data_IF_566562481295
#
_entry.id   IF_566562481295
#
_cell.length_a   1.000
_cell.length_b   1.000
_cell.length_c   1.000
_cell.angle_alpha   90.00
_cell.angle_beta   90.00
_cell.angle_gamma   90.00
#
_symmetry.space_group_name_H-M   'P 1'
#
loop_
_entity.id
_entity.type
_entity.pdbx_description
1 polymer ?
#
# COMPACT_ATOMS: atom_id res chain seq x y z
N UNK A 1 -15.59 -12.98 2.19
CA UNK A 1 -14.42 -11.91 2.41
C UNK A 1 -13.94 -11.79 1.26
N UNK A 2 -14.37 -10.33 1.07
CA UNK A 2 -13.58 -9.99 -0.12
C UNK A 2 -12.29 -8.87 0.47
N UNK A 3 -11.16 -9.46 0.19
CA UNK A 3 -9.80 -9.38 1.00
C UNK A 3 -9.23 -8.52 -0.41
N UNK A 4 -8.46 -6.72 0.46
CA UNK A 4 -7.49 -6.58 0.14
C UNK A 4 -6.31 -7.07 0.53
N UNK A 5 -4.89 -7.27 -0.40
CA UNK A 5 -3.62 -7.19 -0.32
C UNK A 5 -2.99 -6.54 -0.94
N UNK A 6 -2.22 -5.81 -0.12
CA UNK A 6 -1.03 -4.69 0.31
C UNK A 6 0.31 -5.69 0.68
N UNK A 7 1.47 -5.36 -0.76
CA UNK A 7 2.74 -6.69 -0.52
C UNK A 7 3.53 -5.26 -1.22
N UNK A 8 5.28 -6.03 -0.78
CA UNK A 8 6.22 -5.72 -1.24
C UNK A 8 7.42 -6.59 -1.17
N UNK A 9 8.46 -5.85 -2.05
CA UNK A 9 8.60 -5.94 -3.29
C UNK A 9 7.28 -6.29 -4.44
N UNK A 10 7.53 -5.84 -6.00
CA UNK A 10 6.63 -6.44 -7.05
C UNK A 10 7.63 -7.11 -7.45
N UNK A 11 7.40 -8.27 -8.50
CA UNK A 11 7.92 -9.20 -9.35
C UNK A 11 8.34 -8.95 -10.66
N UNK A 12 7.27 -8.39 -11.25
CA UNK A 12 6.61 -8.23 -12.69
C UNK A 12 6.04 -6.81 -12.83
N UNK A 13 5.15 -6.68 -12.10
CA UNK A 13 4.31 -5.32 -12.00
C UNK A 13 4.08 -4.98 -11.25
N UNK A 14 3.89 -3.51 -10.86
CA UNK A 14 3.91 -2.71 -9.61
C UNK A 14 2.16 -2.95 -9.14
N UNK A 15 1.38 -3.52 -9.86
CA UNK A 15 -0.18 -3.96 -9.64
C UNK A 15 -0.27 -5.13 -8.91
N UNK A 16 0.64 -6.20 -9.02
CA UNK A 16 0.70 -7.12 -7.81
C UNK A 16 1.24 -6.77 -6.65
N UNK A 17 1.17 -5.41 -6.22
CA UNK A 17 1.40 -4.49 -4.99
C UNK A 17 -0.17 -4.59 -4.09
N UNK A 18 -0.70 -4.13 -5.29
CA UNK A 18 -2.62 -3.98 -5.04
C UNK A 18 -3.25 -5.16 -5.19
N UNK A 19 -3.58 -6.14 -4.42
CA UNK A 19 -4.61 -7.05 -4.67
C UNK A 19 -5.86 -7.28 -4.07
N UNK A 20 -6.95 -7.79 -4.77
CA UNK A 20 -8.58 -7.72 -4.26
C UNK A 20 -8.97 -9.24 -4.57
N UNK A 21 -9.29 -10.08 -3.96
CA UNK A 21 -9.80 -11.28 -3.98
C UNK A 21 -8.36 -12.27 -4.28
N UNK A 22 -7.36 -12.05 -4.69
CA UNK A 22 -6.18 -12.92 -4.74
C UNK A 22 -5.94 -11.97 -6.16
N UNK A 23 -6.60 -11.37 -6.84
CA UNK A 23 -6.23 -10.87 -8.38
C UNK A 23 -5.45 -9.53 -8.02
N UNK A 24 -4.64 -9.25 -9.24
CA UNK A 24 -4.34 -7.81 -9.23
C UNK A 24 -4.98 -6.76 -9.71
N UNK A 25 -5.17 -5.68 -9.34
CA UNK A 25 -5.63 -4.71 -9.28
C UNK A 25 -5.89 -4.38 -11.37
N UNK A 26 -6.52 -3.96 -11.43
CA UNK A 26 -6.95 -3.60 -13.55
C UNK A 26 -6.11 -2.54 -13.82
N UNK A 27 -5.26 -2.36 -14.83
CA UNK A 27 -4.63 -1.70 -15.41
C UNK A 27 -5.04 0.16 -15.63
N UNK A 28 -6.16 -0.01 -15.66
CA UNK A 28 -7.22 1.26 -15.61
C UNK A 28 -7.78 1.68 -14.02
N UNK A 29 -7.49 0.70 -13.32
CA UNK A 29 -7.72 0.87 -11.93
C UNK A 29 -6.36 1.26 -10.92
N UNK A 30 -5.74 0.87 -11.53
CA UNK A 30 -4.05 1.40 -10.86
C UNK A 30 -3.69 2.54 -11.55
N UNK A 31 -3.92 2.69 -12.66
CA UNK A 31 -3.76 4.27 -13.36
C UNK A 31 -4.20 5.66 -12.44
N UNK A 32 -5.69 4.91 -12.59
CA UNK A 32 -6.97 5.63 -11.39
C UNK A 32 -6.18 6.09 -10.30
N UNK A 33 -6.16 5.00 -9.12
CA UNK A 33 -5.70 5.34 -8.09
C UNK A 33 -4.68 6.43 -7.85
N UNK A 34 -3.40 6.17 -8.45
CA UNK A 34 -2.40 6.35 -8.70
C UNK A 34 -2.30 7.82 -9.14
N UNK A 35 -3.41 8.22 -10.13
CA UNK A 35 -4.14 9.66 -10.32
C UNK A 35 -4.25 10.27 -9.49
N UNK A 36 -5.49 9.85 -8.62
CA UNK A 36 -6.06 10.36 -8.05
C UNK A 36 -5.18 10.76 -6.62
N UNK A 37 -4.03 9.80 -6.16
CA UNK A 37 -3.02 10.18 -4.99
C UNK A 37 -2.46 11.37 -5.49
N UNK A 38 -1.91 11.43 -6.60
CA UNK A 38 -1.00 12.60 -7.09
C UNK A 38 -1.63 13.99 -7.42
N UNK A 39 -3.09 13.97 -7.68
CA UNK A 39 -3.63 15.31 -7.91
C UNK A 39 -4.34 15.60 -6.34
N UNK A 40 -3.98 14.79 -5.50
CA UNK A 40 -4.70 15.16 -4.01
C UNK A 40 -2.56 16.08 -2.95
N UNK A 41 -1.68 15.17 -3.84
CA UNK A 41 -0.57 15.95 -3.12
C UNK A 41 -0.56 16.89 -3.78
N UNK A 42 -0.50 17.52 -5.17
CA UNK A 42 -0.22 18.74 -5.74
C UNK A 42 -1.49 19.31 -4.93
N UNK A 43 -2.73 19.58 -5.16
CA UNK A 43 -3.65 20.15 -4.53
C UNK A 43 -3.83 20.94 -3.22
N UNK A 44 -2.98 20.15 -2.51
CA UNK A 44 -2.78 20.32 -1.20
C UNK A 44 -1.83 20.46 -0.76
N UNK A 45 -0.71 20.57 -1.50
CA UNK A 45 0.96 21.03 -1.20
C UNK A 45 1.69 20.46 -0.26
N UNK A 46 1.21 18.85 -0.62
CA UNK A 46 1.70 17.50 0.50
C UNK A 46 3.18 17.15 0.07
N UNK A 47 3.43 17.51 -1.13
CA UNK A 47 4.58 16.35 -1.71
C UNK A 47 5.93 17.27 -1.95
N UNK A 48 6.81 16.75 -2.00
CA UNK A 48 6.90 15.26 -3.14
C UNK A 48 6.72 14.15 -2.19
N UNK A 49 5.73 13.18 -2.65
CA UNK A 49 5.78 11.91 -1.88
C UNK A 49 6.24 11.08 -2.65
N UNK A 50 7.08 10.28 -2.13
CA UNK A 50 8.00 9.16 -2.29
C UNK A 50 6.56 8.06 -3.01
N UNK A 51 7.86 6.77 -4.26
CA UNK A 51 7.00 6.25 -4.83
C UNK A 51 6.63 5.24 -4.06
N UNK A 52 6.99 4.75 -2.75
CA UNK A 52 6.37 4.11 -1.64
C UNK A 52 5.06 4.99 -0.77
N UNK A 53 4.95 6.16 -0.94
CA UNK A 53 3.69 6.42 0.21
C UNK A 53 2.73 6.48 -0.97
N UNK A 54 3.42 7.03 -2.22
CA UNK A 54 2.17 6.97 -3.54
C UNK A 54 1.55 5.87 -3.68
N UNK A 55 2.36 4.56 -3.64
CA UNK A 55 1.80 3.46 -4.19
C UNK A 55 0.82 2.99 -2.89
N UNK A 56 1.31 3.24 -1.36
CA UNK A 56 0.31 2.79 -0.66
C UNK A 56 -0.74 3.35 -0.10
N UNK A 57 -0.64 4.46 -0.40
CA UNK A 57 -1.74 5.50 -0.49
C UNK A 57 -2.87 4.94 -1.77
N UNK A 58 -2.35 4.92 -2.91
CA UNK A 58 -3.25 3.92 -3.95
C UNK A 58 -3.88 2.80 -3.30
N UNK A 59 -2.88 1.98 -2.73
CA UNK A 59 -3.73 0.69 -2.42
C UNK A 59 -5.22 0.93 -1.72
N UNK A 60 -4.52 2.05 -0.28
CA UNK A 60 -5.29 2.12 0.63
C UNK A 60 -6.98 2.62 -0.12
N UNK A 61 -6.81 4.13 -1.24
CA UNK A 61 -7.76 3.82 -1.64
C UNK A 61 -8.69 3.15 -2.54
N UNK A 62 -7.59 2.31 -3.05
CA UNK A 62 -8.42 1.19 -3.81
C UNK A 62 -9.10 0.48 -3.12
N UNK A 63 -8.85 -0.49 -1.62
CA UNK A 63 -9.69 -1.09 -0.74
C UNK A 63 -10.55 -0.57 -0.14
N UNK A 64 -10.50 1.12 -0.03
CA UNK A 64 -11.86 1.62 0.62
C UNK A 64 -13.08 1.85 -1.02
N UNK A 65 -12.61 1.91 -2.09
CA UNK A 65 -13.52 2.31 -2.99
C UNK A 65 -14.15 0.89 -3.20
N UNK A 66 -13.31 -0.51 -3.54
CA UNK A 66 -13.33 -1.91 -3.34
C UNK A 66 -14.56 -2.44 -2.34
N UNK A 67 -14.68 -1.66 -1.13
CA UNK A 67 -15.24 -2.15 0.25
C UNK A 67 -14.54 -3.36 0.65
N UNK A 68 -14.05 -3.37 0.93
CA UNK A 68 -12.61 -4.45 1.52
C UNK A 68 -13.29 -4.81 2.66
N UNK A 69 -13.37 -6.13 2.72
CA UNK A 69 -14.48 -6.74 4.28
C UNK A 69 -13.10 -6.88 5.07
N UNK A 70 -11.61 -6.85 4.98
CA UNK A 70 -10.11 -7.18 5.50
C UNK A 70 -9.34 -6.94 4.54
N UNK A 71 -8.70 -6.04 5.07
CA UNK A 71 -7.07 -5.38 4.38
C UNK A 71 -5.63 -6.38 4.74
N UNK A 72 -4.97 -6.85 4.54
CA UNK A 72 -3.71 -7.36 5.22
C UNK A 72 -2.44 -6.03 4.31
N UNK A 73 -1.88 -5.63 5.03
CA UNK A 73 -1.03 -4.51 4.61
C UNK A 73 0.17 -4.90 5.21
N UNK A 74 1.36 -5.64 4.29
CA UNK A 74 2.45 -5.49 4.39
C UNK A 74 3.32 -4.16 4.43
N UNK A 75 4.10 -4.43 5.73
CA UNK A 75 5.48 -3.27 5.80
C UNK A 75 6.02 -3.32 4.98
N UNK A 76 6.57 -2.40 4.61
CA UNK A 76 7.45 -1.73 3.39
C UNK A 76 8.87 -2.34 4.29
N UNK A 77 9.15 -0.81 5.47
CA UNK A 77 10.75 -1.26 5.72
C UNK A 77 10.51 -1.33 7.26
N UNK A 78 11.13 -0.98 8.39
CA UNK A 78 11.29 -2.00 9.54
C UNK A 78 9.26 -1.85 10.32
N UNK A 79 9.19 -0.22 10.26
CA UNK A 79 7.36 -0.17 11.03
C UNK A 79 7.47 0.98 11.23
N UNK A 80 7.92 1.57 12.75
CA UNK A 80 7.64 2.87 13.03
C UNK A 80 7.64 4.17 12.20
N UNK A 81 8.15 4.03 11.37
CA UNK A 81 8.19 5.20 9.74
C UNK A 81 7.77 4.96 8.38
N UNK A 82 6.96 3.55 8.68
CA UNK A 82 6.49 3.09 7.61
C UNK A 82 5.54 3.76 7.14
N UNK A 83 5.57 4.08 5.39
CA UNK A 83 3.87 4.40 4.95
C UNK A 83 2.33 3.69 5.33
N UNK A 84 3.00 2.69 5.84
CA UNK A 84 1.92 1.39 6.06
C UNK A 84 1.36 2.22 7.49
N UNK A 85 2.04 2.39 8.36
CA UNK A 85 1.84 2.65 9.71
C UNK A 85 0.97 3.86 10.35
N UNK A 86 0.04 4.22 8.98
CA UNK A 86 -0.86 5.50 9.44
C UNK A 86 -2.31 4.36 9.47
N UNK A 87 -2.25 2.87 8.91
CA UNK A 87 -3.36 2.38 9.53
C UNK A 87 -3.61 1.29 11.08
N UNK A 88 -4.76 2.19 11.75
CA UNK A 88 -5.17 1.67 12.67
C UNK A 88 -5.45 -0.53 12.97
N UNK A 89 -4.40 -1.07 12.67
CA UNK A 89 -4.65 -2.04 12.17
C UNK A 89 -5.49 -3.17 13.56
N UNK A 90 -6.43 -4.21 13.47
CA UNK A 90 -7.14 -4.80 14.65
C UNK A 90 -6.00 -5.81 14.96
N UNK A 91 -5.33 -5.87 14.41
CA UNK A 91 -4.19 -7.21 15.00
C UNK A 91 -3.13 -7.18 13.90
N UNK A 92 -1.59 -6.66 14.45
CA UNK A 92 -0.40 -6.83 14.06
C UNK A 92 0.22 -8.01 14.14
N UNK A 93 1.25 -8.24 13.15
CA UNK A 93 2.18 -9.45 13.45
C UNK A 93 3.15 -9.34 12.59
N UNK A 94 3.84 -9.95 13.88
CA UNK A 94 5.81 -9.69 13.97
C UNK A 94 6.25 -11.11 13.50
N UNK A 95 6.32 -11.49 12.46
CA UNK A 95 6.63 -12.78 11.78
C UNK A 95 8.35 -13.21 12.40
N UNK A 96 9.45 -12.78 11.81
CA UNK A 96 10.84 -13.08 12.17
C UNK A 96 11.76 -11.46 12.87
N UNK A 97 12.35 -11.62 13.47
CA UNK A 97 13.42 -10.55 13.53
C UNK A 97 14.96 -11.00 13.25
N UNK A 98 15.89 -10.75 12.51
CA UNK A 98 17.16 -10.95 11.92
C UNK A 98 17.67 -9.82 12.07
N UNK A 99 18.59 -9.54 12.08
CA UNK A 99 19.88 -8.84 11.41
C UNK A 99 19.52 -8.34 9.60
N UNK A 100 18.78 -7.12 9.76
CA UNK A 100 18.85 -6.47 8.17
C UNK A 100 18.44 -5.01 8.21
N UNK A 101 18.66 -4.28 7.09
CA UNK A 101 18.47 -3.04 7.44
C UNK A 101 18.92 -2.30 8.72
N UNK A 102 20.29 -2.89 8.81
CA UNK A 102 20.95 -2.63 9.70
C UNK A 102 21.81 -1.32 9.78
N UNK A 103 21.96 -0.36 8.80
CA UNK A 103 22.66 1.08 8.42
C UNK A 103 21.05 1.96 8.32
N UNK A 104 21.03 2.69 9.00
CA UNK A 104 19.95 3.93 9.49
C UNK A 104 20.80 4.95 10.39
#
# INVERSE_FOLDING_TARGET
LKVGFNSSPHLHTPRQRIRVGGDAISEDEFAQAIGDVVRVEQVQGLGPYTWFETITSAALLHFANEAVDVAIVEVGMLGRYDATNVVRADVAVITNVGLDHTDG
#
